data_IF_673695074005
#
_entry.id   IF_673695074005
#
_cell.length_a   1.000
_cell.length_b   1.000
_cell.length_c   1.000
_cell.angle_alpha   90.00
_cell.angle_beta   90.00
_cell.angle_gamma   90.00
#
_symmetry.space_group_name_H-M   'P 1'
#
loop_
_entity.id
_entity.type
_entity.pdbx_description
1 polymer ?
#
# COMPACT_ATOMS: atom_id res chain seq x y z
N UNK A 1 14.88 -32.49 -61.24
CA UNK A 1 14.03 -33.27 -60.21
C UNK A 1 14.15 -32.32 -59.08
N UNK A 2 13.29 -32.36 -58.31
CA UNK A 2 13.11 -31.39 -57.26
C UNK A 2 13.02 -32.18 -56.14
N UNK A 3 14.01 -31.69 -55.12
CA UNK A 3 13.80 -31.84 -53.50
C UNK A 3 14.00 -30.22 -53.25
N UNK A 4 12.91 -29.95 -52.15
CA UNK A 4 13.12 -28.83 -51.49
C UNK A 4 13.06 -29.41 -50.27
N UNK A 5 13.79 -29.17 -49.21
CA UNK A 5 12.89 -29.01 -48.01
C UNK A 5 12.55 -27.89 -47.13
N UNK A 6 12.05 -26.99 -46.76
CA UNK A 6 11.24 -26.58 -45.12
C UNK A 6 12.33 -25.43 -44.33
N UNK A 7 11.95 -24.56 -44.73
CA UNK A 7 11.25 -23.18 -44.34
C UNK A 7 11.06 -23.41 -42.47
N UNK A 8 12.42 -22.91 -41.52
CA UNK A 8 12.60 -22.75 -39.78
C UNK A 8 11.10 -21.63 -39.70
N UNK A 9 9.91 -22.54 -38.94
CA UNK A 9 9.30 -21.67 -38.30
C UNK A 9 9.90 -20.67 -36.87
N UNK A 10 10.30 -19.20 -37.17
CA UNK A 10 9.67 -18.28 -36.29
C UNK A 10 8.67 -18.18 -35.78
N UNK A 11 8.01 -17.93 -34.87
CA UNK A 11 7.34 -16.79 -33.85
C UNK A 11 6.66 -17.93 -32.68
N UNK A 12 6.51 -17.05 -31.55
CA UNK A 12 5.94 -16.31 -30.79
C UNK A 12 5.08 -17.34 -29.87
N UNK A 13 5.04 -17.03 -28.86
CA UNK A 13 5.36 -15.83 -27.25
C UNK A 13 5.41 -16.59 -26.46
N UNK A 14 6.76 -16.36 -25.27
CA UNK A 14 6.72 -16.71 -23.92
C UNK A 14 6.53 -15.56 -23.21
N UNK A 15 5.12 -16.28 -22.44
CA UNK A 15 4.07 -15.24 -21.36
C UNK A 15 5.19 -14.57 -20.63
N UNK A 16 4.91 -13.01 -20.92
CA UNK A 16 6.17 -12.32 -19.63
C UNK A 16 5.19 -12.04 -18.64
N UNK A 17 4.15 -13.18 -17.83
CA UNK A 17 3.79 -13.21 -16.49
C UNK A 17 4.46 -14.43 -15.95
N UNK A 18 5.61 -15.28 -16.11
CA UNK A 18 6.40 -16.15 -15.64
C UNK A 18 7.98 -15.53 -15.27
N UNK A 19 8.28 -14.80 -16.26
CA UNK A 19 9.64 -13.86 -15.85
C UNK A 19 9.58 -12.69 -15.26
N UNK A 20 8.61 -12.17 -14.27
CA UNK A 20 8.33 -11.53 -13.53
C UNK A 20 8.81 -11.77 -12.31
N UNK A 21 7.64 -13.30 -12.22
CA UNK A 21 8.04 -13.78 -10.89
C UNK A 21 9.23 -14.27 -10.36
N UNK A 22 10.19 -15.10 -11.14
CA UNK A 22 11.72 -15.45 -10.90
C UNK A 22 12.63 -14.30 -10.53
N UNK A 23 12.41 -13.01 -10.64
CA UNK A 23 13.61 -12.19 -10.01
C UNK A 23 13.06 -11.39 -8.91
N UNK A 24 12.37 -11.99 -7.87
CA UNK A 24 12.06 -11.84 -6.96
C UNK A 24 12.95 -12.64 -5.56
N UNK A 25 13.46 -11.53 -4.73
CA UNK A 25 14.63 -11.71 -3.90
C UNK A 25 13.79 -12.82 -2.91
N UNK A 26 14.20 -14.17 -2.71
CA UNK A 26 13.84 -14.78 -1.37
C UNK A 26 13.07 -14.14 -0.53
N UNK A 27 11.50 -13.96 0.00
CA UNK A 27 11.12 -13.82 0.92
C UNK A 27 12.22 -13.98 2.59
N UNK A 28 12.25 -12.73 2.84
CA UNK A 28 13.04 -13.24 4.61
C UNK A 28 12.16 -13.92 5.30
N UNK A 29 13.05 -14.93 6.43
CA UNK A 29 12.25 -15.40 7.12
C UNK A 29 11.55 -15.10 8.35
N UNK A 30 9.72 -15.87 8.20
CA UNK A 30 8.81 -14.97 9.14
C UNK A 30 9.31 -14.60 10.28
N UNK A 31 9.17 -13.16 10.84
CA UNK A 31 9.36 -12.55 12.04
C UNK A 31 8.45 -13.49 13.19
N UNK A 32 9.43 -13.68 14.27
CA UNK A 32 8.82 -14.52 14.99
C UNK A 32 7.63 -13.52 15.72
N UNK A 33 6.43 -13.76 15.53
CA UNK A 33 5.07 -13.50 16.07
C UNK A 33 5.46 -14.28 17.75
N UNK A 34 5.70 -13.20 18.13
CA UNK A 34 5.61 -13.91 19.49
C UNK A 34 6.99 -12.53 20.90
N UNK A 35 6.41 -11.58 21.41
CA UNK A 35 6.95 -10.69 22.14
C UNK A 35 8.28 -10.29 22.29
N UNK A 36 8.17 -8.91 21.21
CA UNK A 36 9.52 -7.93 21.36
C UNK A 36 9.42 -6.72 20.74
N UNK A 37 8.23 -6.14 20.61
CA UNK A 37 7.93 -4.76 20.43
C UNK A 37 6.94 -4.13 21.31
N UNK A 38 7.02 -4.32 22.70
CA UNK A 38 6.22 -3.99 23.10
C UNK A 38 7.31 -3.21 24.88
N UNK A 39 8.16 -2.16 24.47
CA UNK A 39 9.06 -1.23 25.41
C UNK A 39 10.11 -1.09 24.22
N UNK A 40 10.26 0.14 24.06
CA UNK A 40 11.47 0.92 23.72
C UNK A 40 10.99 2.59 24.19
N UNK A 41 12.03 2.58 25.54
CA UNK A 41 11.53 3.98 26.42
C UNK A 41 11.84 5.46 25.19
N UNK A 42 11.10 6.46 25.12
CA UNK A 42 11.51 7.29 24.61
C UNK A 42 13.09 7.75 24.77
N UNK A 43 13.73 8.20 23.69
CA UNK A 43 14.90 8.73 24.04
C UNK A 43 14.85 10.20 23.96
N UNK A 44 15.52 11.55 24.75
CA UNK A 44 15.13 12.35 25.01
C UNK A 44 14.93 13.76 24.25
N UNK A 45 13.91 14.80 24.67
CA UNK A 45 13.87 15.70 23.64
C UNK A 45 14.65 16.67 24.71
N UNK A 46 15.51 17.55 24.87
CA UNK A 46 16.06 19.12 24.87
C UNK A 46 14.83 19.73 25.16
N UNK A 47 15.01 20.40 25.84
CA UNK A 47 13.91 22.05 26.38
C UNK A 47 13.95 22.96 25.45
N UNK A 48 12.31 23.55 25.39
CA UNK A 48 11.98 24.82 25.02
C UNK A 48 12.55 25.79 24.94
N UNK A 49 13.33 26.70 24.05
CA UNK A 49 13.49 28.16 24.32
C UNK A 49 14.46 28.56 22.76
N UNK A 50 13.66 29.18 22.25
CA UNK A 50 13.68 30.75 22.44
C UNK A 50 12.53 31.59 21.23
N UNK A 51 12.06 32.66 21.81
CA UNK A 51 10.81 33.30 20.88
C UNK A 51 12.32 34.23 19.76
N UNK A 52 12.00 34.76 19.14
CA UNK A 52 12.71 35.91 18.43
C UNK A 52 11.72 37.53 18.91
N UNK A 53 12.94 38.20 19.10
CA UNK A 53 12.73 39.55 19.78
C UNK A 53 11.98 40.26 18.44
N UNK A 54 11.64 40.75 18.04
CA UNK A 54 10.92 42.08 17.54
C UNK A 54 12.24 43.58 17.97
N UNK A 55 13.16 43.75 16.45
CA UNK A 55 13.58 45.06 16.49
C UNK A 55 13.04 45.37 15.18
N UNK A 56 12.53 46.93 15.07
CA UNK A 56 11.93 48.40 14.35
C UNK A 56 12.78 48.40 13.38
N UNK A 57 12.33 49.02 12.43
CA UNK A 57 12.85 49.67 11.30
C UNK A 57 13.48 51.23 11.30
N UNK A 58 14.47 51.68 10.50
CA UNK A 58 14.18 52.96 10.22
C UNK A 58 14.24 52.94 8.37
N UNK A 59 13.50 53.82 7.68
CA UNK A 59 12.95 54.37 6.35
C UNK A 59 13.83 55.54 5.80
N UNK A 60 14.99 55.09 4.45
CA UNK A 60 14.64 56.11 3.22
C UNK A 60 15.66 55.34 2.75
N UNK A 61 15.19 56.12 0.76
CA UNK A 61 15.89 56.62 -0.19
C UNK A 61 15.60 56.42 -1.24
N UNK A 62 15.17 57.32 -2.19
CA UNK A 62 14.47 56.92 -3.61
C UNK A 62 15.16 56.92 -5.24
N UNK A 63 15.73 55.89 -5.75
CA UNK A 63 16.41 56.10 -6.77
C UNK A 63 15.56 55.34 -7.90
N UNK A 64 15.52 55.68 -9.35
CA UNK A 64 14.31 55.48 -10.49
C UNK A 64 13.55 54.79 -10.90
N UNK A 65 12.55 54.83 -11.37
CA UNK A 65 11.66 53.75 -13.18
C UNK A 65 12.93 53.59 -13.52
N UNK A 66 13.05 52.30 -13.91
CA UNK A 66 13.77 51.89 -15.00
C UNK A 66 12.91 50.76 -15.21
N UNK A 67 11.81 51.14 -16.82
CA UNK A 67 11.02 50.48 -17.04
C UNK A 67 12.05 49.28 -17.93
N UNK A 68 12.04 47.58 -17.15
CA UNK A 68 12.02 46.72 -17.46
C UNK A 68 11.05 46.05 -18.05
N UNK A 69 10.90 45.16 -19.60
CA UNK A 69 10.00 44.72 -19.85
C UNK A 69 9.75 43.46 -19.57
N UNK A 70 8.72 43.14 -19.32
CA UNK A 70 7.53 42.34 -18.38
C UNK A 70 7.69 41.30 -19.43
N UNK A 71 8.84 40.45 -19.82
CA UNK A 71 8.91 39.09 -20.53
C UNK A 71 8.77 37.99 -19.36
N UNK A 72 7.05 37.65 -19.81
CA UNK A 72 6.23 36.56 -19.31
C UNK A 72 7.06 35.76 -19.05
N UNK A 73 8.28 35.24 -18.49
CA UNK A 73 8.54 34.01 -17.51
C UNK A 73 7.44 33.04 -17.34
N UNK A 74 7.00 32.34 -18.18
CA UNK A 74 6.02 31.47 -18.33
C UNK A 74 6.48 30.34 -16.45
N UNK A 75 6.02 30.57 -15.68
CA UNK A 75 6.41 30.42 -14.35
C UNK A 75 5.79 28.97 -14.89
N UNK A 76 6.38 27.90 -14.45
CA UNK A 76 5.66 26.31 -14.98
C UNK A 76 5.23 26.30 -13.49
N UNK A 77 4.02 25.94 -13.63
CA UNK A 77 2.94 25.83 -12.66
C UNK A 77 3.19 24.65 -11.68
N UNK A 78 4.72 25.21 -10.38
CA UNK A 78 5.18 24.46 -9.22
C UNK A 78 3.71 23.39 -9.23
N UNK A 79 3.64 22.11 -9.00
CA UNK A 79 2.43 21.73 -8.76
C UNK A 79 2.56 21.93 -7.08
N UNK A 80 1.08 22.63 -6.97
CA UNK A 80 0.31 23.06 -5.08
C UNK A 80 1.25 21.94 -4.61
N UNK A 81 1.67 22.17 -3.62
CA UNK A 81 3.18 21.44 -2.78
C UNK A 81 0.90 20.28 -1.94
N UNK A 82 0.72 19.76 -1.86
CA UNK A 82 -0.15 19.21 -0.78
C UNK A 82 0.08 19.37 0.29
N UNK A 83 -0.65 20.00 1.38
CA UNK A 83 0.22 20.84 2.83
C UNK A 83 0.02 18.81 3.39
N UNK A 84 0.89 18.72 3.60
CA UNK A 84 1.32 17.37 4.63
C UNK A 84 0.56 17.50 5.97
N UNK A 85 -0.39 16.48 6.52
CA UNK A 85 -1.19 16.26 7.84
C UNK A 85 -0.21 16.10 9.28
N UNK A 86 -0.75 17.06 9.88
CA UNK A 86 0.64 16.42 11.39
C UNK A 86 -0.77 15.71 12.27
N UNK A 87 -0.36 14.47 12.80
CA UNK A 87 -0.94 13.68 13.36
C UNK A 87 -0.82 14.66 14.42
N UNK A 88 -2.73 14.43 15.33
CA UNK A 88 -2.35 15.16 16.64
C UNK A 88 -2.02 14.11 17.67
N UNK A 89 -2.17 12.63 17.71
CA UNK A 89 -1.92 11.80 18.57
C UNK A 89 -0.45 11.67 18.79
N UNK A 90 0.04 11.38 17.26
CA UNK A 90 1.51 10.92 17.23
C UNK A 90 2.36 12.36 17.55
N UNK A 91 2.00 13.17 17.10
CA UNK A 91 2.70 14.58 17.20
C UNK A 91 3.65 14.68 15.89
N UNK A 92 3.94 14.07 14.79
CA UNK A 92 4.24 13.41 13.80
C UNK A 92 3.59 13.84 12.49
N UNK A 93 4.63 14.82 11.60
CA UNK A 93 3.70 15.21 10.45
C UNK A 93 3.68 13.59 9.30
N UNK A 94 2.48 13.13 8.88
CA UNK A 94 1.93 12.17 8.50
C UNK A 94 2.72 12.05 6.73
N UNK A 95 3.41 11.20 6.22
CA UNK A 95 3.43 11.38 4.84
C UNK A 95 2.36 10.92 4.40
N UNK A 96 2.13 11.18 2.99
CA UNK A 96 1.04 11.13 1.89
C UNK A 96 0.66 9.64 2.00
N UNK A 97 -0.99 9.01 2.07
CA UNK A 97 -1.42 8.04 2.60
C UNK A 97 -1.09 7.38 3.76
N UNK A 98 -0.70 8.08 4.81
CA UNK A 98 -0.29 7.86 6.27
C UNK A 98 -1.64 7.80 6.94
N UNK A 99 -2.22 7.05 8.13
CA UNK A 99 -3.22 7.96 8.76
C UNK A 99 -2.50 6.96 10.34
N UNK A 100 -3.60 7.48 10.83
CA UNK A 100 -3.65 7.54 12.65
C UNK A 100 -4.61 6.06 13.00
N UNK A 101 -3.99 4.94 13.49
CA UNK A 101 -4.93 4.02 13.51
C UNK A 101 -4.77 4.12 14.79
N UNK A 102 -6.16 4.28 15.63
CA UNK A 102 -6.58 4.64 17.38
C UNK A 102 -6.36 3.36 18.13
N UNK A 103 -6.79 1.96 17.14
CA UNK A 103 -7.28 0.80 17.88
C UNK A 103 -5.32 0.32 17.93
N UNK A 104 -4.87 0.62 17.19
CA UNK A 104 -2.74 0.31 17.43
C UNK A 104 -2.33 1.56 17.63
N UNK A 105 -2.81 2.37 18.13
CA UNK A 105 -2.25 3.67 18.79
C UNK A 105 -0.84 4.48 18.11
N UNK A 106 -1.05 4.13 16.61
CA UNK A 106 0.23 4.15 15.84
C UNK A 106 0.10 4.77 14.49
N UNK A 107 0.45 5.60 13.65
CA UNK A 107 0.63 6.18 12.34
C UNK A 107 1.27 5.03 11.47
N UNK A 108 0.69 4.78 10.54
CA UNK A 108 0.47 3.85 9.62
C UNK A 108 0.85 4.23 7.94
N UNK A 109 1.71 3.98 7.34
CA UNK A 109 2.36 4.11 6.21
C UNK A 109 1.00 3.42 5.25
N UNK A 110 1.05 3.85 4.11
CA UNK A 110 0.03 3.49 2.88
C UNK A 110 -1.20 2.66 4.27
N UNK A 111 -1.62 3.58 4.57
CA UNK A 111 -2.66 2.45 5.67
C UNK A 111 -3.67 2.22 4.87
N UNK A 112 -4.10 0.90 4.72
CA UNK A 112 -5.09 -0.29 4.12
C UNK A 112 -6.32 0.40 5.31
N UNK A 113 -6.35 -0.24 6.30
CA UNK A 113 -7.02 -0.88 7.03
C UNK A 113 -6.60 -1.14 8.94
N UNK A 114 -7.49 -1.37 9.99
CA UNK A 114 -6.85 -2.11 11.09
C UNK A 114 -7.83 -3.57 10.77
N UNK A 115 -7.24 -4.78 10.61
CA UNK A 115 -7.81 -5.87 10.47
C UNK A 115 -8.21 -6.47 11.93
N UNK A 116 -8.87 -6.87 12.36
CA UNK A 116 -9.16 -7.81 13.69
C UNK A 116 -8.81 -8.81 13.73
N UNK A 117 -8.78 -9.79 12.79
CA UNK A 117 -8.79 -10.91 12.76
C UNK A 117 -6.54 -10.96 12.44
N UNK A 118 -6.52 -10.28 12.09
CA UNK A 118 -4.89 -10.26 12.33
C UNK A 118 -4.06 -9.56 13.70
N UNK A 119 -5.18 -8.84 13.90
CA UNK A 119 -4.74 -7.80 15.68
C UNK A 119 -3.54 -6.64 15.53
N UNK A 120 -3.85 -6.34 14.05
CA UNK A 120 -2.73 -5.38 13.26
C UNK A 120 -3.36 -4.37 12.43
N UNK A 121 -2.80 -3.69 12.28
CA UNK A 121 -3.42 -2.98 10.56
C UNK A 121 -2.29 -3.46 9.55
N UNK A 122 -3.25 -2.91 8.17
CA UNK A 122 -2.67 -3.65 7.11
C UNK A 122 -2.30 -2.09 6.40
N UNK A 123 -1.12 -2.28 6.15
CA UNK A 123 -0.45 -0.78 5.34
C UNK A 123 0.80 -1.02 4.77
N UNK A 124 1.68 -0.17 4.39
CA UNK A 124 2.83 -0.58 3.37
C UNK A 124 3.62 -1.68 3.40
N UNK A 125 4.43 -1.93 5.00
CA UNK A 125 5.44 -3.15 5.55
C UNK A 125 4.52 -4.35 5.03
N UNK A 126 3.16 -4.68 5.31
CA UNK A 126 2.61 -5.99 5.05
C UNK A 126 1.20 -5.92 4.38
N UNK A 127 1.18 -5.34 3.58
CA UNK A 127 0.11 -5.05 2.49
C UNK A 127 0.27 -6.73 1.93
N UNK A 128 1.54 -6.53 1.12
CA UNK A 128 1.59 -7.73 0.15
C UNK A 128 1.23 -9.21 0.93
N UNK A 129 1.66 -9.37 2.82
CA UNK A 129 1.81 -10.54 3.11
C UNK A 129 0.44 -10.22 3.80
N UNK A 130 -0.53 -9.70 3.71
CA UNK A 130 -2.20 -9.83 3.91
C UNK A 130 -2.80 -10.63 2.52
N UNK A 131 -2.38 -9.77 1.55
CA UNK A 131 -2.82 -10.73 -0.08
C UNK A 131 -2.75 -11.86 -0.14
N UNK A 132 -1.40 -12.20 -0.08
CA UNK A 132 -0.81 -13.82 0.32
C UNK A 132 -1.62 -14.66 1.35
N UNK A 133 -1.61 -14.10 2.21
CA UNK A 133 -2.00 -14.48 3.47
C UNK A 133 -4.03 -14.91 2.86
N UNK A 134 -4.92 -14.35 2.44
CA UNK A 134 -6.07 -14.19 1.89
C UNK A 134 -6.41 -15.53 0.94
N UNK A 135 -4.85 -15.37 -0.04
CA UNK A 135 -4.74 -16.79 -1.21
C UNK A 135 -4.22 -17.66 -0.67
N UNK A 136 -3.83 -18.00 0.67
CA UNK A 136 -3.43 -19.20 1.23
C UNK A 136 -4.83 -19.43 1.82
N UNK A 137 -5.45 -18.31 2.83
CA UNK A 137 -6.82 -19.50 3.03
C UNK A 137 -8.12 -19.33 2.19
N UNK A 138 -7.89 -19.02 1.26
CA UNK A 138 -8.71 -19.45 -0.05
C UNK A 138 -8.52 -21.29 -0.29
N UNK A 139 -6.94 -20.91 -0.59
CA UNK A 139 -6.33 -22.53 -1.25
C UNK A 139 -6.48 -23.12 -0.01
N UNK A 140 -6.45 -23.46 1.38
CA UNK A 140 -7.04 -24.27 2.14
C UNK A 140 -8.33 -24.53 1.84
N UNK A 141 -9.24 -23.15 1.86
CA UNK A 141 -10.62 -23.53 2.07
C UNK A 141 -11.04 -24.43 1.12
N UNK A 142 -10.43 -24.27 -0.19
CA UNK A 142 -10.89 -24.99 -1.74
C UNK A 142 -10.32 -26.98 -1.38
N UNK A 143 -9.38 -27.01 -0.88
CA UNK A 143 -8.69 -27.66 -0.51
C UNK A 143 -9.76 -28.82 0.41
N UNK A 144 -9.93 -28.00 1.42
CA UNK A 144 -11.12 -28.46 2.60
C UNK A 144 -12.50 -28.91 1.56
N UNK A 145 -13.10 -28.07 0.53
CA UNK A 145 -13.88 -28.16 0.01
C UNK A 145 -13.92 -29.59 -0.85
N UNK A 146 -12.81 -29.57 -1.43
CA UNK A 146 -12.63 -30.70 -2.61
C UNK A 146 -12.51 -31.98 -1.71
N UNK A 147 -12.40 -32.07 -0.52
CA UNK A 147 -11.81 -33.26 0.00
C UNK A 147 -13.37 -33.61 0.87
N UNK A 148 -14.01 -32.78 1.20
CA UNK A 148 -15.18 -32.69 1.54
C UNK A 148 -16.54 -33.08 0.58
N UNK A 149 -16.02 -33.00 -0.71
CA UNK A 149 -17.07 -32.96 -1.98
C UNK A 149 -16.70 -34.68 -2.59
N UNK A 150 -15.33 -35.17 -2.19
CA UNK A 150 -14.66 -36.38 -2.19
C UNK A 150 -15.60 -37.57 -1.76
N UNK A 151 -15.93 -37.31 -0.54
CA UNK A 151 -16.53 -38.26 0.64
C UNK A 151 -18.19 -38.34 0.27
N UNK A 152 -18.97 -37.49 -0.18
CA UNK A 152 -20.04 -36.79 -0.65
C UNK A 152 -20.46 -37.76 -1.24
N UNK A 153 -21.30 -39.03 -1.07
CA UNK A 153 -21.79 -40.00 -1.70
C UNK A 153 -23.31 -39.91 -1.85
N UNK A 154 -24.35 -39.67 -2.63
CA UNK A 154 -25.48 -39.80 -2.67
C UNK A 154 -26.19 -41.33 -2.44
N UNK A 155 -27.00 -41.63 -1.62
CA UNK A 155 -28.35 -43.01 -1.92
C UNK A 155 -29.51 -42.99 -1.18
N UNK A 156 -30.43 -43.86 -1.98
CA UNK A 156 -31.71 -43.56 -1.31
C UNK A 156 -31.86 -44.88 0.27
N UNK A 157 -32.78 -44.73 0.87
CA UNK A 157 -33.26 -43.77 1.28
C UNK A 157 -32.69 -42.46 1.83
N UNK A 158 -32.97 -41.62 1.52
CA UNK A 158 -33.05 -39.77 2.02
C UNK A 158 -32.46 -39.82 3.51
N UNK A 159 -32.82 -40.56 4.49
CA UNK A 159 -33.09 -40.87 5.85
C UNK A 159 -32.28 -41.46 6.41
N UNK A 160 -31.57 -42.33 5.81
CA UNK A 160 -30.20 -43.15 5.98
C UNK A 160 -29.35 -42.27 5.61
N UNK A 161 -29.15 -41.52 4.13
CA UNK A 161 -28.14 -40.95 3.76
C UNK A 161 -27.90 -39.85 4.41
N UNK A 162 -28.97 -38.97 5.35
CA UNK A 162 -29.14 -37.60 5.81
C UNK A 162 -28.36 -37.99 7.14
N UNK A 163 -28.50 -39.47 8.07
CA UNK A 163 -28.30 -39.74 9.27
C UNK A 163 -26.39 -40.08 9.15
N UNK A 164 -25.88 -40.01 7.75
CA UNK A 164 -24.50 -40.95 7.78
C UNK A 164 -24.00 -39.59 7.27
N UNK A 165 -24.62 -38.95 6.05
CA UNK A 165 -23.27 -38.10 5.12
C UNK A 165 -24.06 -36.38 5.69
N UNK A 166 -24.90 -36.57 6.84
CA UNK A 166 -25.02 -34.89 7.02
C UNK A 166 -24.53 -33.93 7.55
N UNK A 167 -23.27 -34.59 8.39
CA UNK A 167 -22.64 -33.73 8.84
C UNK A 167 -21.49 -33.31 7.89
N UNK A 168 -21.14 -34.40 6.69
CA UNK A 168 -20.28 -33.95 5.79
C UNK A 168 -21.18 -33.23 4.80
N UNK A 169 -21.96 -33.06 4.85
CA UNK A 169 -23.23 -31.85 3.76
C UNK A 169 -22.91 -30.59 4.34
N UNK A 170 -23.15 -30.83 5.54
CA UNK A 170 -23.01 -29.43 6.48
C UNK A 170 -22.04 -28.16 6.32
N UNK A 171 -20.67 -29.40 6.44
CA UNK A 171 -19.43 -29.16 6.78
C UNK A 171 -19.16 -28.71 4.79
N UNK A 172 -19.34 -29.18 4.30
CA UNK A 172 -19.24 -28.69 2.60
C UNK A 172 -19.94 -27.41 2.82
N UNK A 173 -21.04 -27.54 2.95
CA UNK A 173 -22.38 -26.02 2.49
C UNK A 173 -21.14 -24.56 3.34
N UNK A 174 -20.87 -25.22 4.47
CA UNK A 174 -20.54 -23.96 5.69
C UNK A 174 -18.83 -23.82 4.82
N UNK A 175 -18.09 -24.79 4.49
CA UNK A 175 -17.04 -24.73 3.49
C UNK A 175 -17.04 -23.60 2.20
N UNK A 176 -18.39 -23.60 1.40
CA UNK A 176 -18.43 -23.47 0.58
C UNK A 176 -18.98 -21.59 0.55
N UNK A 177 -19.55 -21.34 1.46
CA UNK A 177 -19.69 -19.76 1.85
C UNK A 177 -18.55 -19.39 2.84
N UNK A 178 -17.32 -20.12 3.44
CA UNK A 178 -16.30 -19.10 3.55
C UNK A 178 -15.62 -19.20 2.12
N UNK A 179 -15.47 -20.19 1.67
CA UNK A 179 -14.53 -19.67 0.39
C UNK A 179 -15.30 -18.74 -0.60
N UNK A 180 -16.28 -18.24 -0.87
CA UNK A 180 -16.95 -17.53 -1.23
C UNK A 180 -16.45 -16.47 -0.92
N UNK A 181 -17.14 -16.19 0.51
CA UNK A 181 -16.52 -14.85 1.43
C UNK A 181 -15.07 -14.30 0.77
N UNK A 182 -14.14 -15.62 1.35
CA UNK A 182 -12.48 -14.91 1.18
C UNK A 182 -12.41 -14.51 -0.40
N UNK A 183 -13.05 -15.26 -1.64
CA UNK A 183 -12.50 -14.79 -2.70
C UNK A 183 -13.45 -14.02 -3.40
N UNK A 184 -14.18 -13.17 -2.94
CA UNK A 184 -14.60 -12.22 -2.96
C UNK A 184 -13.62 -10.96 -2.19
N UNK A 185 -13.04 -11.14 -0.91
CA UNK A 185 -12.60 -10.75 -0.17
C UNK A 185 -11.13 -10.23 -1.09
N UNK A 186 -10.33 -11.51 -1.73
CA UNK A 186 -9.18 -11.67 -1.86
C UNK A 186 -9.24 -10.79 -3.47
N UNK A 187 -10.40 -11.24 -3.95
CA UNK A 187 -11.03 -10.55 -5.39
C UNK A 187 -10.31 -8.78 -5.15
N UNK A 188 -11.42 -8.12 -4.43
CA UNK A 188 -11.23 -6.71 -3.90
C UNK A 188 -9.88 -6.53 -3.84
N UNK A 189 -9.46 -6.70 -3.05
CA UNK A 189 -8.09 -6.55 -2.46
C UNK A 189 -7.12 -6.60 -3.60
N UNK A 190 -7.13 -7.26 -4.71
CA UNK A 190 -6.74 -7.67 -6.14
C UNK A 190 -6.93 -6.74 -7.03
N UNK A 191 -8.35 -5.96 -6.73
CA UNK A 191 -8.90 -5.07 -7.77
C UNK A 191 -8.19 -4.03 -7.11
N UNK A 192 -8.24 -3.84 -5.81
CA UNK A 192 -7.21 -2.65 -5.35
C UNK A 192 -5.83 -2.60 -5.38
N UNK A 193 -5.26 -3.33 -5.40
CA UNK A 193 -3.97 -3.22 -5.87
C UNK A 193 -3.93 -3.09 -7.08
N UNK A 194 -4.19 -3.12 -8.22
CA UNK A 194 -4.35 -3.59 -9.71
C UNK A 194 -4.45 -1.84 -9.97
N UNK A 195 -5.31 -1.05 -9.05
CA UNK A 195 -5.62 0.47 -9.12
C UNK A 195 -4.80 1.46 -8.38
N UNK A 196 -3.71 0.79 -7.49
CA UNK A 196 -3.10 1.29 -6.69
C UNK A 196 -3.61 2.11 -5.46
N UNK A 197 -5.13 2.04 -5.25
CA UNK A 197 -5.88 2.50 -4.03
C UNK A 197 -5.64 1.33 -2.79
N UNK A 198 -5.67 2.40 -1.85
CA UNK A 198 -6.14 1.12 -0.31
C UNK A 198 -7.51 1.22 -0.28
N UNK A 199 -7.96 0.26 0.52
CA UNK A 199 -9.69 0.33 1.20
C UNK A 199 -10.27 1.78 1.39
N UNK A 200 -9.35 2.52 2.71
CA UNK A 200 -9.31 3.56 3.34
C UNK A 200 -9.82 4.52 2.11
N UNK A 201 -8.78 4.63 0.91
CA UNK A 201 -8.87 5.20 -0.12
C UNK A 201 -10.03 5.03 -1.19
N UNK A 202 -10.35 4.46 -1.27
CA UNK A 202 -11.37 3.15 -1.58
C UNK A 202 -12.64 3.91 -1.08
N UNK A 203 -12.51 3.90 0.17
CA UNK A 203 -14.05 4.18 1.08
C UNK A 203 -14.47 5.55 1.40
N UNK A 204 -13.36 6.45 1.59
CA UNK A 204 -13.55 7.31 2.01
C UNK A 204 -12.35 9.10 1.00
N UNK A 205 -12.67 8.32 0.05
CA UNK A 205 -12.03 9.71 -1.18
C UNK A 205 -13.37 11.19 -0.75
N UNK A 206 -13.53 10.73 -0.63
CA UNK A 206 -14.43 12.48 -0.12
C UNK A 206 -13.88 13.13 0.97
N UNK A 207 -13.17 12.50 2.01
CA UNK A 207 -12.52 12.87 3.32
C UNK A 207 -11.24 12.98 2.82
N UNK A 208 -10.46 13.00 1.95
CA UNK A 208 -8.82 12.83 1.48
C UNK A 208 -8.91 14.00 0.56
N UNK A 209 -8.25 14.98 0.76
CA UNK A 209 -7.65 16.43 0.44
C UNK A 209 -7.42 16.05 -1.24
N UNK A 210 -6.24 15.35 -1.69
CA UNK A 210 -5.83 14.75 -3.07
C UNK A 210 -6.51 14.20 -3.41
N UNK A 211 -7.63 13.33 -2.85
CA UNK A 211 -8.42 12.85 -4.00
C UNK A 211 -9.49 13.21 -4.46
N UNK A 212 -9.60 15.01 -3.69
CA UNK A 212 -11.04 15.61 -3.95
C UNK A 212 -10.63 16.57 -5.04
N UNK A 213 -9.35 16.52 -4.70
CA UNK A 213 -9.04 18.45 -5.51
C UNK A 213 -8.69 17.56 -7.16
N UNK A 214 -8.78 16.38 -7.40
CA UNK A 214 -8.23 15.83 -8.57
C UNK A 214 -9.29 13.99 -9.42
N UNK A 215 -9.90 14.51 -10.32
CA UNK A 215 -10.95 13.63 -11.38
C UNK A 215 -9.85 12.43 -11.48
N UNK A 216 -9.13 11.30 -10.55
CA UNK A 216 -9.05 9.92 -11.01
C UNK A 216 -7.81 9.83 -9.73
N UNK A 217 -7.30 8.84 -9.74
CA UNK A 217 -6.56 8.31 -9.25
C UNK A 217 -4.85 8.54 -8.91
N UNK A 218 -3.87 9.38 -8.59
CA UNK A 218 -2.97 10.14 -9.20
C UNK A 218 -1.95 9.14 -8.73
N UNK A 219 -2.26 7.65 -7.80
CA UNK A 219 -0.87 6.39 -7.94
C UNK A 219 -1.38 5.42 -8.92
N UNK A 220 -2.21 5.18 -10.43
CA UNK A 220 -2.27 4.50 -10.92
C UNK A 220 -1.45 4.97 -11.95
N UNK A 221 -0.72 3.86 -12.19
CA UNK A 221 0.19 3.72 -13.49
C UNK A 221 0.63 2.59 -14.47
N UNK A 222 -0.99 2.01 -14.24
CA UNK A 222 -1.20 0.37 -15.12
C UNK A 222 -0.66 -0.49 -14.59
N UNK A 223 -1.71 -1.24 -14.73
CA UNK A 223 -1.80 -2.66 -14.09
C UNK A 223 -0.25 -3.54 -13.51
N UNK A 224 0.27 -3.74 -14.51
CA UNK A 224 1.21 -4.52 -14.55
C UNK A 224 2.52 -3.82 -13.39
N UNK A 225 2.83 -2.12 -13.81
CA UNK A 225 3.60 -1.64 -12.83
C UNK A 225 2.83 -1.15 -11.66
N UNK A 226 1.46 -0.98 -11.11
CA UNK A 226 1.35 -1.47 -10.04
C UNK A 226 1.30 -2.42 -9.21
N UNK A 227 0.65 -3.78 -10.08
CA UNK A 227 1.54 -5.09 -9.31
C UNK A 227 2.71 -5.53 -9.33
N UNK A 228 4.02 -5.38 -10.08
CA UNK A 228 5.36 -4.99 -9.91
C UNK A 228 5.67 -4.12 -8.83
N UNK A 229 5.28 -2.99 -8.56
CA UNK A 229 5.36 -2.13 -7.72
C UNK A 229 5.03 -3.00 -6.17
N UNK A 230 4.14 -3.15 -5.99
CA UNK A 230 3.06 -3.76 -5.19
C UNK A 230 3.26 -4.71 -4.35
N UNK A 231 4.23 -6.17 -5.23
CA UNK A 231 4.90 -7.51 -4.58
C UNK A 231 6.19 -7.24 -5.14
N UNK A 232 7.19 -6.78 -5.54
CA UNK A 232 8.49 -6.76 -5.82
C UNK A 232 9.24 -5.16 -5.11
N UNK A 233 8.60 -4.26 -5.14
CA UNK A 233 8.95 -3.24 -4.55
C UNK A 233 8.84 -2.90 -3.20
N UNK A 234 9.32 -4.00 -1.96
CA UNK A 234 8.91 -4.03 -0.83
C UNK A 234 9.96 -2.76 -0.11
N UNK A 235 9.44 -1.80 0.64
CA UNK A 235 9.91 -0.63 1.30
C UNK A 235 10.77 -1.10 2.22
N UNK A 236 12.61 -0.51 1.92
CA UNK A 236 13.75 -0.97 2.94
C UNK A 236 13.92 0.49 3.16
N UNK A 237 13.44 0.77 4.45
CA UNK A 237 13.43 2.15 5.14
C UNK A 237 12.89 1.98 6.42
N UNK A 238 13.32 2.73 7.49
CA UNK A 238 12.87 2.93 9.29
C UNK A 238 11.86 4.60 8.73
N UNK A 239 11.23 4.75 9.68
CA UNK A 239 10.21 6.12 9.28
C UNK A 239 10.94 7.11 9.45
N UNK A 240 12.24 7.30 10.18
CA UNK A 240 13.20 8.04 10.28
C UNK A 240 14.02 8.69 9.19
N UNK A 241 14.34 7.53 8.43
CA UNK A 241 15.38 8.12 7.51
C UNK A 241 14.97 8.58 6.30
N UNK A 242 13.54 8.73 6.12
CA UNK A 242 12.71 9.53 4.40
C UNK A 242 12.29 11.20 4.88
N UNK A 243 12.92 11.59 6.97
CA UNK A 243 12.63 12.80 6.49
C UNK A 243 14.01 12.94 7.01
N UNK A 244 14.78 12.62 7.44
CA UNK A 244 16.46 13.05 7.51
C UNK A 244 16.67 13.39 6.33
N UNK A 245 16.85 13.11 5.49
CA UNK A 245 16.60 13.73 3.87
C UNK A 245 15.82 14.70 3.61
N UNK A 246 15.46 15.44 4.02
CA UNK A 246 14.39 16.64 3.60
C UNK A 246 14.61 17.96 4.71
N UNK A 247 15.53 17.41 5.86
CA UNK A 247 15.76 18.67 6.27
C UNK A 247 17.34 19.11 6.12
N UNK A 248 18.08 18.30 5.75
CA UNK A 248 19.58 17.97 5.53
C UNK A 248 19.63 19.15 4.46
N UNK A 249 18.65 18.75 2.81
CA UNK A 249 19.09 19.80 1.69
C UNK A 249 18.18 20.89 2.17
N UNK A 250 17.60 21.29 2.96
CA UNK A 250 17.02 22.59 3.68
C UNK A 250 18.21 23.87 3.97
N UNK A 251 19.33 23.07 4.91
CA UNK A 251 20.11 23.74 5.42
C UNK A 251 21.66 24.50 4.69
N UNK A 252 21.71 23.70 3.78
CA UNK A 252 23.22 23.84 2.45
C UNK A 252 22.97 24.45 1.64
N UNK A 253 21.50 24.78 1.48
CA UNK A 253 21.78 26.79 0.14
C UNK A 253 21.14 27.61 0.92
N UNK A 254 21.73 28.08 1.91
CA UNK A 254 21.58 29.65 2.11
C UNK A 254 23.21 29.87 3.11
N UNK A 255 24.19 29.29 2.55
CA UNK A 255 25.45 30.10 3.32
C UNK A 255 26.60 30.35 2.22
N UNK A 256 26.33 30.88 0.74
CA UNK A 256 27.42 31.24 0.30
C UNK A 256 26.47 32.79 -0.61
N UNK A 257 26.29 33.72 -0.14
CA UNK A 257 26.14 34.93 -0.61
C UNK A 257 26.10 35.78 0.78
N UNK A 258 27.30 36.57 1.00
CA UNK A 258 27.21 37.75 1.64
C UNK A 258 29.45 37.35 1.26
#
# INVERSE_FOLDING_TARGET
MRKLPRLSKTTVTSNSFTQAMALCPTLPPPLRWGRALSASPAPGWPPREMRPSAISLPTLYPIPHLQEEAKEEQTAMVPQAIPLRRCRHCLVLQPLRARHCRECRRCVRRYDHHCPWMENCVGERNHPLFVAYLALQLAVLLWGLYLAWSGLHFFQPWGLWLRSSGLLCATFLLLSLFSLVAGLLLASHLYLVASNTTTWEFLSSHRIAYLRQRPGNPFDRGLTRNLAHFFCGWPSGSWETLWAEGEEDGEEGSSQAV
#
